data_IF_481643654615
#
_entry.id   IF_481643654615
#
_cell.length_a   1.000
_cell.length_b   1.000
_cell.length_c   1.000
_cell.angle_alpha   90.00
_cell.angle_beta   90.00
_cell.angle_gamma   90.00
#
_symmetry.space_group_name_H-M   'P 1'
#
loop_
_entity.id
_entity.type
_entity.pdbx_description
1 polymer ?
#
# COMPACT_ATOMS: atom_id res chain seq x y z
N UNK A 1 -8.71 3.23 -17.10
CA UNK A 1 -8.57 3.94 -16.04
C UNK A 1 -6.82 3.87 -16.27
N UNK A 2 -6.42 4.82 -16.19
CA UNK A 2 -4.91 5.12 -17.27
C UNK A 2 -3.88 4.54 -15.85
N UNK A 3 -3.80 5.35 -14.90
CA UNK A 3 -3.00 4.29 -13.85
C UNK A 3 -3.16 3.26 -13.80
N UNK A 4 -4.00 2.60 -13.26
CA UNK A 4 -4.38 0.72 -13.06
C UNK A 4 -3.41 0.21 -14.53
N UNK A 5 -3.75 0.68 -14.82
CA UNK A 5 -3.23 0.03 -16.78
C UNK A 5 -1.32 0.28 -16.73
N UNK A 6 -0.93 1.53 -16.35
CA UNK A 6 0.42 1.52 -16.43
C UNK A 6 0.87 0.55 -14.98
N UNK A 7 0.68 0.53 -13.78
CA UNK A 7 0.92 -0.22 -12.44
C UNK A 7 0.75 -1.43 -12.98
N UNK A 8 -0.05 -2.18 -14.10
CA UNK A 8 -0.50 -3.31 -14.45
C UNK A 8 -0.36 -3.77 -15.66
N UNK A 9 0.88 -2.87 -16.13
CA UNK A 9 1.31 -2.70 -17.45
C UNK A 9 2.43 -3.82 -17.28
N UNK A 10 3.52 -4.46 -16.51
CA UNK A 10 4.68 -4.67 -16.73
C UNK A 10 5.88 -4.24 -17.09
N UNK A 11 5.74 -2.83 -17.71
CA UNK A 11 6.79 -2.00 -18.13
C UNK A 11 7.70 -1.53 -16.51
N UNK A 12 8.98 -2.13 -16.85
CA UNK A 12 10.07 -1.73 -16.00
C UNK A 12 10.12 -0.05 -15.38
N UNK A 13 9.29 0.93 -15.99
CA UNK A 13 9.48 2.56 -15.66
C UNK A 13 8.31 2.58 -14.53
N UNK A 14 7.28 1.92 -14.60
CA UNK A 14 6.71 1.98 -12.85
C UNK A 14 6.99 1.14 -12.20
N UNK A 15 7.08 1.12 -10.62
CA UNK A 15 7.14 0.53 -9.54
C UNK A 15 6.19 1.23 -8.87
N UNK A 16 6.41 0.57 -7.57
CA UNK A 16 5.68 0.73 -6.32
C UNK A 16 6.37 2.25 -5.29
N UNK A 17 5.53 3.17 -5.15
CA UNK A 17 5.97 3.73 -4.34
C UNK A 17 4.39 4.35 -3.27
N UNK A 18 4.50 4.24 -2.10
CA UNK A 18 3.09 4.04 -1.26
C UNK A 18 2.74 6.07 -1.03
N UNK A 19 3.54 6.75 -0.96
CA UNK A 19 3.25 7.84 -0.64
C UNK A 19 2.90 7.94 0.50
N UNK A 20 2.88 7.07 1.64
CA UNK A 20 2.11 7.19 2.94
C UNK A 20 2.77 8.00 3.91
N UNK A 21 1.20 8.89 4.27
CA UNK A 21 1.76 10.11 4.94
C UNK A 21 0.91 10.07 5.97
N UNK A 22 1.32 9.77 7.38
CA UNK A 22 0.65 9.62 8.57
C UNK A 22 0.53 10.92 8.77
N UNK A 23 -0.96 11.60 9.39
CA UNK A 23 -0.55 12.87 10.44
C UNK A 23 -1.98 12.64 11.12
N UNK A 24 -1.51 13.35 12.64
CA UNK A 24 -2.68 13.41 13.36
C UNK A 24 -3.54 13.33 13.28
N UNK A 25 -4.69 12.90 13.85
CA UNK A 25 -6.46 12.75 13.85
C UNK A 25 -6.45 14.40 13.59
N UNK A 26 -5.85 14.91 14.73
CA UNK A 26 -6.52 16.43 14.93
C UNK A 26 -5.77 17.25 14.10
N UNK A 27 -4.46 17.17 13.10
CA UNK A 27 -3.62 18.12 12.28
C UNK A 27 -4.75 17.86 11.31
N UNK A 28 -5.57 16.73 10.54
CA UNK A 28 -6.40 16.07 9.36
C UNK A 28 -7.46 16.64 9.38
N UNK A 29 -7.93 16.78 10.57
CA UNK A 29 -9.88 17.04 10.75
C UNK A 29 -9.84 18.31 11.33
N UNK A 30 -8.77 19.05 11.02
CA UNK A 30 -8.92 20.88 11.24
C UNK A 30 -9.80 21.89 10.10
N UNK A 31 -9.87 23.08 10.58
CA UNK A 31 -9.69 23.95 9.91
C UNK A 31 -8.89 23.88 8.15
N UNK A 32 -7.86 23.45 8.55
CA UNK A 32 -6.74 23.73 7.34
C UNK A 32 -5.64 22.45 7.31
N UNK A 33 -6.55 21.23 7.09
CA UNK A 33 -6.39 20.09 7.20
C UNK A 33 -5.26 19.50 6.83
N UNK A 34 -4.07 18.55 6.96
CA UNK A 34 -2.84 18.58 6.33
C UNK A 34 -3.39 17.08 4.98
N UNK A 35 -2.67 17.55 3.90
CA UNK A 35 -2.84 16.44 3.12
C UNK A 35 -1.70 15.17 3.24
N UNK A 36 -2.65 14.20 3.28
CA UNK A 36 -1.77 13.01 3.07
C UNK A 36 -3.00 11.52 3.54
N UNK A 37 -2.45 10.58 3.17
CA UNK A 37 -3.02 9.59 2.95
C UNK A 37 -2.05 8.39 4.08
N UNK A 38 -2.35 7.65 5.36
CA UNK A 38 -1.91 6.84 6.03
C UNK A 38 -2.54 5.44 5.30
N UNK A 39 -1.27 4.73 4.29
CA UNK A 39 -1.20 3.56 3.65
C UNK A 39 -0.37 2.37 4.10
N UNK A 40 0.95 2.98 4.36
CA UNK A 40 2.07 2.00 4.81
C UNK A 40 1.41 0.87 6.31
N UNK A 41 0.09 0.94 6.68
CA UNK A 41 -0.57 0.15 7.42
C UNK A 41 -0.74 -1.14 6.55
N UNK A 42 -0.69 -1.27 5.43
CA UNK A 42 -1.72 -2.11 4.61
C UNK A 42 -1.46 -1.94 2.71
N UNK A 43 0.31 -1.64 3.48
CA UNK A 43 0.23 -1.69 1.39
C UNK A 43 0.14 -2.46 0.22
N UNK A 44 0.78 -3.72 0.71
CA UNK A 44 0.83 -4.91 -0.31
C UNK A 44 -0.66 -5.27 -0.51
N UNK A 45 -1.44 -5.42 0.77
CA UNK A 45 -2.85 -5.77 0.93
C UNK A 45 -3.62 -5.27 -0.27
N UNK A 46 -3.69 -3.76 -0.43
CA UNK A 46 -4.11 -2.70 -0.91
C UNK A 46 -3.28 -2.78 -2.73
N UNK A 47 -2.23 -2.96 -2.93
CA UNK A 47 -2.03 -3.48 -4.18
C UNK A 47 -2.29 -4.44 -4.57
N UNK A 48 -2.39 -5.68 -4.01
CA UNK A 48 -2.58 -6.83 -4.58
C UNK A 48 -4.17 -6.93 -5.01
N UNK A 49 -5.02 -5.87 -4.21
CA UNK A 49 -6.82 -5.73 -4.53
C UNK A 49 -7.02 -5.19 -5.72
N UNK A 50 -5.73 -3.96 -6.44
CA UNK A 50 -5.77 -3.21 -7.47
C UNK A 50 -5.52 -4.21 -9.03
N UNK A 51 -4.20 -4.93 -8.40
CA UNK A 51 -3.54 -6.19 -9.07
C UNK A 51 -4.55 -7.41 -9.40
N UNK A 52 -5.51 -7.99 -8.75
CA UNK A 52 -6.32 -8.54 -8.71
C UNK A 52 -7.57 -8.14 -9.28
N UNK A 53 -8.21 -6.91 -9.51
CA UNK A 53 -9.52 -6.72 -9.66
C UNK A 53 -9.41 -6.15 -11.68
N UNK A 54 -7.60 -6.08 -12.01
CA UNK A 54 -6.90 -6.11 -13.10
C UNK A 54 -6.69 -7.55 -13.90
N UNK A 55 -6.70 -8.53 -12.86
CA UNK A 55 -6.41 -9.72 -13.94
C UNK A 55 -5.17 -9.88 -13.96
N UNK A 56 -4.31 -8.93 -12.90
CA UNK A 56 -2.93 -8.89 -13.56
C UNK A 56 -1.94 -9.53 -12.18
N UNK A 57 -2.15 -10.25 -10.82
CA UNK A 57 -1.68 -10.31 -10.04
C UNK A 57 -0.31 -10.82 -10.26
N UNK A 58 0.05 -11.57 -11.44
CA UNK A 58 1.30 -11.95 -11.69
C UNK A 58 2.82 -10.90 -11.94
N UNK A 59 2.00 -9.62 -12.38
CA UNK A 59 2.50 -8.31 -12.45
C UNK A 59 3.24 -7.72 -11.21
N UNK A 60 2.21 -8.19 -9.76
CA UNK A 60 2.45 -7.61 -8.72
C UNK A 60 4.11 -7.65 -8.06
N UNK A 61 4.61 -8.81 -7.94
CA UNK A 61 6.23 -8.94 -7.90
C UNK A 61 6.97 -8.13 -8.69
N UNK A 62 7.11 -7.85 -10.16
CA UNK A 62 7.85 -6.92 -10.66
C UNK A 62 7.70 -5.42 -10.03
N UNK A 63 6.39 -4.87 -10.18
CA UNK A 63 5.86 -3.72 -10.14
C UNK A 63 6.23 -3.44 -8.58
N UNK A 64 6.12 -4.36 -7.24
CA UNK A 64 6.79 -4.07 -5.88
C UNK A 64 8.01 -4.31 -5.49
N UNK A 65 8.87 -5.26 -6.01
CA UNK A 65 10.41 -6.02 -5.79
C UNK A 65 11.17 -5.11 -6.66
N UNK A 66 11.01 -5.83 -7.96
CA UNK A 66 12.14 -5.80 -9.24
C UNK A 66 12.21 -4.41 -9.74
N UNK A 67 11.61 -3.74 -10.58
CA UNK A 67 11.67 -2.72 -11.23
C UNK A 67 12.24 -1.26 -10.81
N UNK A 68 12.26 -0.92 -9.20
CA UNK A 68 12.49 -0.11 -8.52
C UNK A 68 13.71 -0.30 -8.07
N UNK A 69 14.14 -1.79 -7.66
CA UNK A 69 15.48 -1.76 -7.35
C UNK A 69 16.58 -1.70 -8.55
N UNK A 70 15.74 -2.09 -9.68
CA UNK A 70 17.31 -2.25 -10.78
C UNK A 70 16.94 -0.76 -11.35
N UNK A 71 16.08 -0.15 -11.49
CA UNK A 71 16.14 1.63 -11.37
C UNK A 71 17.13 2.60 -10.22
N UNK A 72 16.89 2.18 -9.27
CA UNK A 72 17.90 2.50 -8.26
C UNK A 72 19.49 1.99 -8.55
N UNK A 73 19.47 0.74 -9.36
CA UNK A 73 20.79 -0.44 -9.20
C UNK A 73 21.34 -0.89 -8.50
N UNK A 74 19.81 -0.84 -7.17
CA UNK A 74 20.22 -1.81 -5.90
C UNK A 74 19.88 -3.08 -6.05
N UNK A 75 20.51 -3.85 -5.19
CA UNK A 75 20.33 -5.18 -5.44
C UNK A 75 19.01 -6.02 -5.18
N UNK A 76 18.23 -6.58 -5.62
CA UNK A 76 16.72 -7.32 -5.49
C UNK A 76 16.82 -7.75 -4.21
N UNK A 77 15.75 -8.18 -3.28
CA UNK A 77 15.52 -8.52 -2.12
C UNK A 77 15.54 -10.10 -2.45
N UNK A 78 16.57 -10.73 -1.39
CA UNK A 78 16.29 -12.76 -1.58
C UNK A 78 15.72 -13.42 -1.11
N UNK A 79 14.70 -12.57 0.35
CA UNK A 79 13.41 -12.73 1.03
C UNK A 79 12.63 -12.82 0.29
N UNK A 80 11.71 -13.54 0.72
CA UNK A 80 10.54 -13.49 0.02
C UNK A 80 8.97 -13.28 1.29
N UNK A 81 8.05 -12.14 0.81
CA UNK A 81 6.44 -12.32 1.66
C UNK A 81 5.41 -13.52 1.11
N UNK A 82 4.65 -13.49 1.89
CA UNK A 82 3.42 -14.26 1.65
C UNK A 82 2.24 -13.24 1.59
N UNK A 83 1.29 -12.88 0.79
CA UNK A 83 0.23 -12.63 0.95
C UNK A 83 -0.82 -13.76 0.85
N UNK A 84 -2.14 -13.81 1.35
CA UNK A 84 -2.99 -14.74 1.32
C UNK A 84 -4.30 -14.28 1.34
N UNK A 85 -5.11 -14.67 0.78
CA UNK A 85 -6.82 -13.82 0.30
C UNK A 85 -7.47 -14.45 1.29
N UNK A 86 -7.38 -13.45 2.89
CA UNK A 86 -8.21 -13.98 3.96
C UNK A 86 -8.60 -12.42 4.15
N UNK A 87 -9.76 -12.33 4.36
CA UNK A 87 -10.58 -10.88 4.56
C UNK A 87 -10.69 -10.56 6.03
N UNK A 88 -10.40 -9.60 5.89
CA UNK A 88 -10.15 -8.89 7.72
C UNK A 88 -10.57 -7.31 7.54
N UNK A 89 -10.62 -7.24 8.47
CA UNK A 89 -11.58 -5.53 8.73
C UNK A 89 -9.76 -4.41 9.20
N UNK A 90 -10.15 -3.36 8.54
CA UNK A 90 -8.68 -2.47 9.19
C UNK A 90 -9.06 -2.11 10.24
N UNK A 91 -8.80 -1.86 11.55
CA UNK A 91 -8.50 -1.06 12.85
C UNK A 91 -8.90 0.88 12.04
N UNK A 92 -9.97 1.20 12.72
CA UNK A 92 -10.83 2.73 12.74
C UNK A 92 -9.66 3.54 12.90
N UNK A 93 -9.09 3.29 13.99
CA UNK A 93 -8.08 3.73 14.32
C UNK A 93 -6.71 2.91 14.93
N UNK A 94 -5.10 4.22 14.44
CA UNK A 94 -3.94 3.43 14.69
C UNK A 94 -3.30 4.21 15.37
N UNK A 95 -2.54 3.81 16.89
CA UNK A 95 -1.72 4.63 17.92
C UNK A 95 -0.43 5.34 16.77
N UNK A 96 -0.26 6.50 17.29
CA UNK A 96 1.00 7.00 16.34
C UNK A 96 2.17 7.53 17.34
N UNK A 97 2.05 6.75 18.44
CA UNK A 97 2.75 6.81 20.15
C UNK A 97 2.57 8.45 20.41
N UNK A 98 2.85 8.19 21.85
CA UNK A 98 2.24 8.84 23.13
C UNK A 98 0.67 8.72 22.79
N UNK A 99 -0.39 9.57 23.12
CA UNK A 99 -1.56 9.64 23.14
C UNK A 99 -2.14 10.29 21.78
N UNK A 100 -1.49 10.39 20.86
CA UNK A 100 -1.97 10.65 19.41
C UNK A 100 -2.23 9.71 18.50
N UNK A 101 -3.67 9.52 17.65
CA UNK A 101 -4.14 8.58 16.72
C UNK A 101 -3.74 9.11 15.54
N UNK A 102 -3.91 7.90 14.75
CA UNK A 102 -3.71 8.54 12.94
C UNK A 102 -5.20 7.44 12.64
N UNK A 103 -5.93 8.11 11.45
CA UNK A 103 -7.14 7.38 10.79
C UNK A 103 -6.14 6.73 9.40
N UNK A 104 -6.02 5.27 9.32
CA UNK A 104 -5.59 4.92 8.17
C UNK A 104 -6.43 4.80 6.75
N UNK A 105 -6.41 4.98 6.03
CA UNK A 105 -7.16 4.74 4.59
C UNK A 105 -7.64 2.99 4.71
N UNK A 106 -8.63 3.10 4.48
CA UNK A 106 -10.12 2.01 4.68
C UNK A 106 -10.15 2.03 6.29
N UNK A 107 -10.34 2.96 7.05
CA UNK A 107 -10.31 2.36 8.60
C UNK A 107 -12.09 2.51 8.73
N UNK A 108 -11.85 1.23 9.32
CA UNK A 108 -13.25 0.29 9.26
C UNK A 108 -14.11 -0.31 8.02
N UNK A 109 -12.96 -0.56 7.33
CA UNK A 109 -13.29 -1.21 6.10
C UNK A 109 -12.71 -2.48 5.97
N UNK A 110 -12.96 -3.85 5.03
CA UNK A 110 -12.30 -5.07 4.84
C UNK A 110 -11.56 -4.90 3.73
N UNK A 111 -10.49 -5.28 4.32
CA UNK A 111 -9.18 -5.57 3.13
C UNK A 111 -9.20 -7.17 2.29
N UNK A 112 -9.32 -7.64 1.33
CA UNK A 112 -9.45 -9.06 1.08
C UNK A 112 -8.19 -9.60 1.04
N UNK A 113 -6.56 -8.64 1.52
CA UNK A 113 -5.48 -9.89 1.35
C UNK A 113 -5.02 -9.36 2.64
N UNK A 114 -4.10 -10.32 2.65
CA UNK A 114 -3.51 -10.04 4.33
C UNK A 114 -1.84 -10.87 4.20
N UNK A 115 -1.15 -9.90 5.07
CA UNK A 115 0.56 -9.86 4.96
C UNK A 115 0.31 -10.96 5.92
N UNK A 116 1.19 -12.29 5.48
CA UNK A 116 1.52 -13.85 6.26
C UNK A 116 2.61 -14.29 7.16
N UNK A 117 3.66 -13.48 5.97
CA UNK A 117 5.38 -13.85 6.36
C UNK A 117 6.05 -12.47 5.31
#
# INVERSE_FOLDING_TARGET
MALCRAATSGNPRFFLGTDSAPHVRADKESSCGCAGCYTGHAAMELYAEVFEAEGALGQLEGFASHFGADFYRLPRNETTITLRQNANSVATELSLGDDDTVIPIRAGEMLRWELVS
#
